data_IF_465701776492
#
_entry.id   IF_465701776492
#
_cell.length_a   1.000
_cell.length_b   1.000
_cell.length_c   1.000
_cell.angle_alpha   90.00
_cell.angle_beta   90.00
_cell.angle_gamma   90.00
#
_symmetry.space_group_name_H-M   'P 1'
#
loop_
_entity.id
_entity.type
_entity.pdbx_description
1 polymer ?
#
# COMPACT_ATOMS: atom_id res chain seq x y z
N UNK A 1 -1.78 -16.94 -30.29
CA UNK A 1 -2.87 -16.96 -31.27
C UNK A 1 -2.67 -15.71 -31.53
N UNK A 2 -2.86 -15.75 -33.15
CA UNK A 2 -2.67 -13.69 -33.87
C UNK A 2 -3.96 -13.81 -34.07
N UNK A 3 -4.40 -12.48 -33.37
CA UNK A 3 -5.40 -11.79 -33.92
C UNK A 3 -5.40 -11.09 -34.72
N UNK A 4 -4.47 -10.40 -35.52
CA UNK A 4 -4.54 -9.74 -36.46
C UNK A 4 -4.30 -9.85 -37.82
N UNK A 5 -4.88 -11.05 -38.14
CA UNK A 5 -4.41 -11.69 -39.14
C UNK A 5 -5.72 -12.78 -39.58
N UNK A 6 -6.85 -12.45 -40.42
CA UNK A 6 -7.70 -13.23 -40.88
C UNK A 6 -7.69 -12.77 -42.41
N UNK A 7 -6.63 -13.11 -43.63
CA UNK A 7 -7.16 -12.45 -44.82
C UNK A 7 -8.11 -13.24 -45.36
N UNK A 8 -9.30 -12.57 -45.72
CA UNK A 8 -10.45 -13.01 -46.70
C UNK A 8 -10.10 -12.06 -48.06
N UNK A 9 -9.98 -10.93 -47.98
CA UNK A 9 -9.75 -10.04 -48.75
C UNK A 9 -8.53 -9.49 -49.45
N UNK A 10 -7.90 -9.87 -48.88
CA UNK A 10 -6.12 -9.07 -49.25
C UNK A 10 -5.83 -7.45 -48.18
N UNK A 11 -6.81 -7.25 -47.68
CA UNK A 11 -6.93 -6.47 -46.50
C UNK A 11 -6.77 -6.69 -45.06
N UNK A 12 -5.62 -7.20 -44.43
CA UNK A 12 -5.39 -7.23 -43.27
C UNK A 12 -6.13 -6.37 -41.65
N UNK A 13 -7.61 -7.12 -41.35
CA UNK A 13 -8.92 -6.54 -40.47
C UNK A 13 -8.00 -6.98 -39.21
N UNK A 14 -8.25 -6.52 -38.26
CA UNK A 14 -7.83 -6.91 -36.80
C UNK A 14 -9.35 -7.34 -36.13
N UNK A 15 -9.37 -8.86 -36.17
CA UNK A 15 -10.47 -9.08 -35.47
C UNK A 15 -11.32 -9.00 -34.15
N UNK A 16 -10.11 -8.10 -33.23
CA UNK A 16 -10.74 -7.59 -31.88
C UNK A 16 -10.12 -6.05 -32.18
N UNK A 17 -11.13 -5.32 -32.66
CA UNK A 17 -11.16 -3.69 -32.90
C UNK A 17 -10.99 -3.14 -31.01
N UNK A 18 -9.89 -2.68 -30.24
CA UNK A 18 -9.52 -2.57 -29.05
C UNK A 18 -9.98 -1.02 -28.49
N UNK A 19 -10.10 -0.34 -30.01
CA UNK A 19 -10.99 1.53 -30.15
C UNK A 19 -12.63 1.31 -30.14
N UNK A 20 -13.08 0.09 -30.49
CA UNK A 20 -14.45 0.23 -30.66
C UNK A 20 -15.10 -0.59 -29.41
N UNK A 21 -14.40 -1.50 -28.72
CA UNK A 21 -14.75 -1.88 -27.17
C UNK A 21 -15.31 -0.80 -26.50
N UNK A 22 -16.37 -1.06 -26.16
CA UNK A 22 -16.92 -0.12 -24.92
C UNK A 22 -16.95 -0.53 -23.18
N UNK A 23 -16.75 0.17 -21.92
CA UNK A 23 -16.60 -0.62 -20.91
C UNK A 23 -17.67 -1.16 -20.60
N UNK A 24 -18.10 -2.57 -20.55
CA UNK A 24 -19.18 -3.66 -20.28
C UNK A 24 -20.03 -3.09 -18.86
N UNK A 25 -19.30 -2.46 -18.13
CA UNK A 25 -19.51 -2.80 -16.86
C UNK A 25 -20.47 -1.14 -16.79
N UNK A 26 -20.32 -0.01 -17.47
CA UNK A 26 -20.42 1.14 -17.58
C UNK A 26 -22.85 0.60 -18.06
N UNK A 27 -22.12 -0.11 -19.55
CA UNK A 27 -23.35 -0.90 -20.40
C UNK A 27 -24.07 -1.27 -19.56
N UNK A 28 -23.47 -2.19 -18.73
CA UNK A 28 -24.92 -2.84 -17.72
C UNK A 28 -25.18 -1.62 -16.79
N UNK A 29 -24.10 -1.30 -16.07
CA UNK A 29 -25.13 -0.47 -15.13
C UNK A 29 -26.21 1.04 -16.04
N UNK A 30 -26.10 1.28 -17.24
CA UNK A 30 -27.31 1.59 -17.90
C UNK A 30 -28.36 1.29 -17.73
N UNK A 31 -28.41 -0.01 -18.79
CA UNK A 31 -28.92 -1.06 -18.77
C UNK A 31 -30.30 -1.00 -17.67
N UNK A 32 -29.28 -1.51 -16.29
CA UNK A 32 -30.23 -1.89 -15.06
C UNK A 32 -31.07 -0.05 -14.80
N UNK A 33 -30.25 0.61 -14.68
CA UNK A 33 -30.79 1.89 -14.67
C UNK A 33 -32.14 2.22 -15.15
N UNK A 34 -31.95 1.89 -16.70
CA UNK A 34 -33.23 2.07 -18.04
C UNK A 34 -34.24 0.90 -17.09
N UNK A 35 -34.19 -0.30 -17.04
CA UNK A 35 -34.81 -1.78 -16.82
C UNK A 35 -35.62 -1.28 -15.36
N UNK A 36 -34.72 -0.44 -14.95
CA UNK A 36 -34.95 0.03 -13.18
C UNK A 36 -36.27 1.06 -13.65
N UNK A 37 -36.31 2.04 -14.36
CA UNK A 37 -37.20 3.16 -14.55
C UNK A 37 -38.33 2.83 -15.30
N UNK A 38 -38.43 1.67 -15.57
CA UNK A 38 -39.63 1.06 -16.25
C UNK A 38 -40.20 -0.05 -14.77
N UNK A 39 -39.20 -0.66 -14.53
CA UNK A 39 -39.71 -1.64 -13.52
C UNK A 39 -38.89 -1.66 -12.15
N UNK A 40 -39.10 -0.68 -10.88
CA UNK A 40 -38.24 -0.87 -9.75
C UNK A 40 -37.65 -2.00 -9.29
N UNK A 41 -38.65 -2.73 -8.95
CA UNK A 41 -38.32 -4.22 -8.83
C UNK A 41 -37.42 -4.93 -9.49
N UNK A 42 -37.12 -4.82 -10.99
CA UNK A 42 -36.59 -5.19 -11.75
C UNK A 42 -34.81 -5.87 -11.00
N UNK A 43 -34.71 -7.46 -11.26
CA UNK A 43 -33.08 -7.86 -11.00
C UNK A 43 -32.08 -7.11 -12.07
N UNK A 44 -30.66 -7.57 -11.41
CA UNK A 44 -29.87 -6.90 -11.98
C UNK A 44 -29.86 -7.69 -13.53
N UNK A 45 -29.42 -6.46 -14.61
CA UNK A 45 -29.29 -7.03 -15.76
C UNK A 45 -27.92 -8.37 -15.87
N UNK A 46 -28.11 -9.34 -16.83
CA UNK A 46 -26.65 -10.24 -17.41
C UNK A 46 -26.31 -8.89 -18.15
N UNK A 47 -24.81 -9.86 -18.50
CA UNK A 47 -24.36 -9.17 -19.44
C UNK A 47 -25.03 -9.47 -20.74
N UNK A 48 -25.10 -8.44 -21.78
CA UNK A 48 -25.55 -8.40 -23.33
C UNK A 48 -25.07 -9.76 -24.02
N UNK A 49 -25.68 -10.04 -24.77
CA UNK A 49 -25.02 -11.43 -25.95
C UNK A 49 -24.08 -10.75 -26.68
N UNK A 50 -24.78 -9.29 -27.05
CA UNK A 50 -23.81 -8.36 -28.03
C UNK A 50 -22.60 -8.21 -27.20
N UNK A 51 -22.68 -7.79 -25.93
CA UNK A 51 -21.32 -7.53 -25.26
C UNK A 51 -20.71 -8.65 -25.22
N UNK A 52 -20.82 -9.59 -24.74
CA UNK A 52 -20.48 -10.89 -25.16
C UNK A 52 -19.32 -11.55 -26.73
N UNK A 53 -20.40 -11.16 -27.54
CA UNK A 53 -19.72 -11.45 -28.84
C UNK A 53 -18.35 -10.52 -28.95
N UNK A 54 -18.28 -9.17 -28.51
CA UNK A 54 -17.18 -8.28 -28.98
C UNK A 54 -16.15 -8.98 -28.16
N UNK A 55 -16.33 -8.64 -26.76
CA UNK A 55 -15.60 -9.59 -25.56
C UNK A 55 -14.87 -10.75 -25.96
N UNK A 56 -15.34 -11.57 -26.79
CA UNK A 56 -15.18 -12.92 -27.15
C UNK A 56 -14.90 -12.85 -28.81
N UNK A 57 -14.51 -12.37 -29.51
CA UNK A 57 -14.34 -12.35 -30.60
C UNK A 57 -13.07 -13.94 -31.10
N UNK A 58 -12.47 -14.56 -30.36
CA UNK A 58 -12.14 -15.74 -30.44
C UNK A 58 -12.88 -17.10 -30.92
N UNK A 59 -14.23 -16.85 -30.61
CA UNK A 59 -15.07 -17.89 -30.70
C UNK A 59 -14.89 -17.76 -31.78
N UNK A 60 -15.00 -16.97 -32.98
CA UNK A 60 -14.71 -17.36 -34.52
C UNK A 60 -13.94 -18.40 -35.05
N UNK A 61 -12.63 -18.04 -34.37
CA UNK A 61 -11.49 -18.83 -34.20
C UNK A 61 -11.31 -20.10 -33.83
N UNK A 62 -11.55 -20.41 -32.73
CA UNK A 62 -12.15 -21.18 -31.52
C UNK A 62 -11.77 -22.95 -32.11
N UNK A 63 -12.50 -22.84 -33.23
CA UNK A 63 -12.42 -23.99 -34.05
C UNK A 63 -11.09 -24.46 -34.66
N UNK A 64 -10.44 -23.56 -34.98
CA UNK A 64 -9.04 -23.16 -35.80
C UNK A 64 -8.18 -23.87 -34.53
N UNK A 65 -8.02 -23.85 -33.64
CA UNK A 65 -6.66 -23.53 -32.77
C UNK A 65 -7.07 -24.25 -31.35
N UNK A 66 -8.28 -24.76 -30.94
CA UNK A 66 -8.87 -26.38 -30.19
C UNK A 66 -8.00 -27.50 -29.99
N UNK A 67 -7.79 -27.43 -31.52
CA UNK A 67 -7.58 -29.13 -31.73
C UNK A 67 -5.35 -28.53 -31.18
N UNK A 68 -4.90 -28.02 -31.47
CA UNK A 68 -3.67 -27.99 -30.85
C UNK A 68 -3.75 -27.39 -29.26
N UNK A 69 -4.63 -26.83 -28.87
CA UNK A 69 -4.41 -26.96 -27.26
C UNK A 69 -5.09 -28.06 -26.80
N UNK A 70 -5.83 -28.88 -27.13
CA UNK A 70 -5.86 -29.89 -26.81
C UNK A 70 -5.01 -30.81 -26.64
N UNK A 71 -4.37 -30.83 -27.82
CA UNK A 71 -3.23 -31.92 -28.04
C UNK A 71 -2.06 -31.60 -27.18
N UNK A 72 -1.75 -30.20 -26.94
CA UNK A 72 -1.12 -29.06 -25.87
C UNK A 72 -1.60 -30.01 -24.35
N UNK A 73 -2.57 -29.83 -24.11
CA UNK A 73 -3.46 -30.46 -22.92
C UNK A 73 -2.62 -31.98 -22.57
N UNK A 74 -3.00 -32.72 -23.53
CA UNK A 74 -2.64 -34.33 -23.35
C UNK A 74 -0.97 -34.61 -23.46
N UNK A 75 -0.49 -33.79 -23.60
CA UNK A 75 1.34 -33.94 -24.09
C UNK A 75 1.59 -33.07 -22.29
N UNK A 76 1.30 -32.71 -22.12
CA UNK A 76 1.40 -31.62 -20.51
C UNK A 76 0.37 -31.59 -19.61
N UNK A 77 0.12 -33.08 -19.05
CA UNK A 77 -0.98 -32.68 -17.47
C UNK A 77 -0.49 -31.86 -16.76
N UNK A 78 -1.55 -31.24 -16.19
CA UNK A 78 -1.15 -30.31 -14.97
C UNK A 78 -2.07 -30.94 -13.94
N UNK A 79 -0.87 -30.72 -12.80
CA UNK A 79 -1.82 -31.90 -11.64
C UNK A 79 -2.10 -30.35 -10.66
N UNK A 80 -3.53 -30.02 -10.84
CA UNK A 80 -3.93 -28.76 -9.80
C UNK A 80 -3.27 -29.35 -7.83
N UNK A 81 -2.39 -28.39 -7.60
CA UNK A 81 -1.93 -28.53 -5.84
C UNK A 81 -3.08 -28.35 -5.39
N UNK A 82 -3.77 -28.41 -4.07
CA UNK A 82 -4.78 -28.26 -3.98
C UNK A 82 -4.18 -27.04 -2.65
N UNK A 83 -4.32 -25.81 -3.20
CA UNK A 83 -4.98 -25.02 -2.54
C UNK A 83 -5.86 -24.81 -1.58
N UNK A 84 -5.68 -24.36 -0.03
CA UNK A 84 -7.01 -24.65 0.69
C UNK A 84 -7.19 -23.88 0.69
N UNK A 85 -8.59 -23.69 0.14
CA UNK A 85 -9.86 -23.00 -0.66
C UNK A 85 -9.90 -21.73 0.98
N UNK A 86 -9.35 -20.68 1.04
CA UNK A 86 -9.72 -19.85 2.43
C UNK A 86 -11.18 -19.69 2.06
N UNK A 87 -12.11 -20.09 3.40
CA UNK A 87 -13.43 -20.48 3.44
C UNK A 87 -14.34 -19.08 2.44
N UNK A 88 -14.85 -19.52 1.95
CA UNK A 88 -15.50 -18.25 1.30
C UNK A 88 -16.45 -17.42 2.09
N UNK A 89 -16.61 -16.45 2.59
CA UNK A 89 -17.54 -15.73 3.58
C UNK A 89 -18.22 -15.47 2.89
N UNK A 90 -19.62 -16.28 3.37
CA UNK A 90 -20.81 -16.57 2.63
C UNK A 90 -21.69 -14.64 3.37
N UNK A 91 -21.96 -13.64 2.25
CA UNK A 91 -22.38 -12.39 2.69
C UNK A 91 -24.08 -13.42 3.24
N UNK A 92 -24.75 -12.35 4.55
CA UNK A 92 -25.97 -12.77 4.16
C UNK A 92 -27.20 -13.09 3.39
N UNK A 93 -26.76 -11.92 1.94
CA UNK A 93 -27.54 -12.48 1.09
C UNK A 93 -27.76 -13.31 0.33
N UNK A 94 -27.70 -14.62 1.06
CA UNK A 94 -27.68 -16.07 0.44
C UNK A 94 -28.84 -17.23 1.09
N UNK A 95 -29.19 -16.34 2.31
CA UNK A 95 -30.30 -17.44 2.98
C UNK A 95 -31.53 -17.42 2.03
N UNK A 96 -31.95 -18.26 1.98
CA UNK A 96 -33.24 -18.57 0.84
C UNK A 96 -34.37 -17.96 2.15
N UNK A 97 -35.16 -17.40 1.72
CA UNK A 97 -36.21 -16.72 2.26
C UNK A 97 -36.60 -17.81 3.06
N UNK A 98 -37.62 -17.21 4.17
CA UNK A 98 -37.64 -18.05 5.23
C UNK A 98 -39.09 -19.39 4.50
N UNK A 99 -39.74 -18.75 3.84
CA UNK A 99 -40.70 -19.62 2.63
C UNK A 99 -40.11 -21.03 2.38
N UNK A 100 -38.96 -20.61 1.88
CA UNK A 100 -38.44 -22.30 1.17
C UNK A 100 -37.65 -22.89 2.27
N UNK A 101 -37.47 -22.61 3.03
CA UNK A 101 -37.15 -22.88 4.59
C UNK A 101 -38.11 -24.08 5.14
N UNK A 102 -39.36 -23.29 4.96
CA UNK A 102 -40.01 -24.34 5.49
C UNK A 102 -40.77 -25.56 4.67
N UNK A 103 -40.54 -25.72 3.66
CA UNK A 103 -40.51 -26.66 2.78
C UNK A 103 -39.56 -27.84 3.03
N UNK A 104 -38.48 -27.35 3.62
CA UNK A 104 -37.15 -28.47 3.51
C UNK A 104 -36.99 -28.90 5.31
N UNK A 105 -37.96 -28.73 5.78
CA UNK A 105 -37.80 -29.46 7.08
C UNK A 105 -37.09 -29.18 8.13
N UNK A 106 -36.82 -27.85 8.26
CA UNK A 106 -35.99 -27.24 9.30
C UNK A 106 -36.82 -26.80 10.57
N UNK A 107 -36.59 -27.70 11.51
CA UNK A 107 -37.10 -27.31 13.01
C UNK A 107 -36.33 -26.28 13.66
N UNK A 108 -36.85 -25.74 14.30
CA UNK A 108 -36.53 -23.83 14.69
C UNK A 108 -36.09 -25.04 16.30
N UNK A 109 -34.61 -24.01 16.17
CA UNK A 109 -34.10 -24.98 17.37
C UNK A 109 -34.69 -24.11 19.14
N UNK A 110 -34.41 -24.92 19.85
CA UNK A 110 -35.36 -24.34 21.18
C UNK A 110 -34.35 -22.70 21.18
N UNK A 111 -34.99 -22.09 22.59
CA UNK A 111 -34.90 -21.13 22.60
C UNK A 111 -33.57 -21.53 23.87
N UNK A 112 -32.50 -20.78 23.50
CA UNK A 112 -31.53 -20.53 24.52
C UNK A 112 -31.00 -19.59 25.04
N UNK A 113 -31.73 -19.76 26.78
CA UNK A 113 -31.45 -18.66 27.62
C UNK A 113 -30.41 -17.56 27.76
N UNK A 114 -30.38 -16.64 27.66
CA UNK A 114 -28.95 -15.40 27.25
C UNK A 114 -28.35 -15.41 28.92
N UNK A 115 -28.77 -15.95 29.88
CA UNK A 115 -28.09 -16.03 31.46
C UNK A 115 -26.86 -17.00 31.16
N UNK A 116 -27.18 -18.36 30.47
CA UNK A 116 -26.32 -19.50 30.67
C UNK A 116 -24.58 -19.35 29.35
N UNK A 117 -25.08 -18.37 28.70
CA UNK A 117 -23.90 -17.89 27.62
C UNK A 117 -22.37 -17.74 28.03
N UNK A 118 -21.67 -19.11 29.11
CA UNK A 118 -20.63 -18.84 29.50
C UNK A 118 -19.78 -18.64 28.26
N UNK A 119 -19.16 -17.21 27.91
CA UNK A 119 -17.93 -17.29 26.77
C UNK A 119 -16.85 -17.58 27.64
N UNK A 120 -16.30 -19.20 27.47
CA UNK A 120 -15.06 -19.18 27.42
C UNK A 120 -14.46 -18.83 26.27
N UNK A 121 -13.52 -18.34 27.08
CA UNK A 121 -12.18 -17.42 26.53
C UNK A 121 -11.03 -18.31 26.92
N UNK A 122 -10.32 -19.38 26.50
CA UNK A 122 -9.53 -19.82 26.97
C UNK A 122 -8.17 -18.97 27.08
N UNK A 123 -7.84 -19.50 28.38
CA UNK A 123 -6.61 -18.15 29.24
C UNK A 123 -5.53 -19.04 27.90
N UNK A 124 -4.17 -18.13 27.93
CA UNK A 124 -3.01 -18.41 27.49
C UNK A 124 -1.92 -19.00 28.38
N UNK A 125 -1.32 -20.34 28.12
CA UNK A 125 -0.57 -20.78 28.61
C UNK A 125 -0.41 -22.35 28.49
N UNK A 126 0.34 -22.70 27.24
CA UNK A 126 1.35 -23.80 27.24
C UNK A 126 1.51 -23.82 25.64
N UNK A 127 2.99 -23.50 25.52
CA UNK A 127 3.49 -23.37 23.89
C UNK A 127 3.53 -24.33 23.13
N UNK A 128 3.73 -23.45 21.90
CA UNK A 128 4.26 -24.16 20.77
C UNK A 128 4.39 -23.09 19.61
N UNK A 129 5.45 -22.74 19.22
CA UNK A 129 6.69 -21.58 19.03
C UNK A 129 5.60 -21.51 17.50
N UNK A 130 5.06 -20.48 17.01
CA UNK A 130 4.78 -20.00 15.44
C UNK A 130 4.57 -18.75 15.50
N UNK A 131 5.30 -17.66 15.16
CA UNK A 131 4.72 -16.53 14.95
C UNK A 131 3.56 -15.82 14.73
N UNK A 132 2.92 -14.45 15.64
CA UNK A 132 1.96 -13.91 15.65
C UNK A 132 1.47 -13.19 14.42
N UNK A 133 0.73 -13.32 13.60
CA UNK A 133 0.23 -11.89 12.56
C UNK A 133 -0.79 -10.93 13.31
N UNK A 134 0.32 -9.82 13.68
CA UNK A 134 -0.48 -8.82 13.88
C UNK A 134 -1.96 -8.25 13.52
N UNK A 135 -2.74 -8.00 14.87
CA UNK A 135 -3.67 -7.48 14.78
C UNK A 135 -3.85 -6.12 13.52
N UNK A 136 -4.32 -6.26 12.35
CA UNK A 136 -4.64 -4.99 11.56
C UNK A 136 -6.67 -4.97 11.48
N UNK A 137 -6.27 -3.86 12.24
CA UNK A 137 -7.58 -2.88 12.57
C UNK A 137 -7.31 -2.46 11.07
N UNK A 138 -8.15 -3.14 10.50
CA UNK A 138 -9.10 -2.53 9.32
C UNK A 138 -9.69 -1.01 9.54
N UNK A 139 -9.65 -0.06 9.98
CA UNK A 139 -10.28 1.04 9.46
C UNK A 139 -9.67 1.95 8.16
N UNK A 140 -9.74 1.34 7.30
CA UNK A 140 -9.53 2.05 5.92
C UNK A 140 -10.67 2.15 4.34
N UNK A 141 -11.05 3.13 4.79
CA UNK A 141 -12.35 3.33 3.57
C UNK A 141 -11.85 3.07 2.47
N UNK A 142 -12.56 2.72 1.58
CA UNK A 142 -12.83 1.84 0.02
C UNK A 142 -12.81 2.93 -0.86
N UNK A 143 -12.15 3.86 -1.52
CA UNK A 143 -12.42 5.07 -2.09
C UNK A 143 -13.55 4.68 -3.08
N UNK A 144 -14.45 4.92 -3.46
CA UNK A 144 -15.03 4.72 -4.82
C UNK A 144 -14.63 5.47 -6.00
N UNK A 145 -14.85 5.14 -7.41
CA UNK A 145 -14.98 6.09 -8.70
C UNK A 145 -13.35 6.45 -8.84
N UNK A 146 -13.15 6.41 -10.22
CA UNK A 146 -12.07 7.35 -10.88
C UNK A 146 -10.71 6.89 -11.84
N UNK A 147 -10.81 6.23 -12.70
CA UNK A 147 -9.88 5.55 -13.76
C UNK A 147 -8.75 6.51 -13.23
N UNK A 148 -7.60 6.18 -12.66
CA UNK A 148 -5.83 6.04 -13.26
C UNK A 148 -5.09 5.04 -12.97
N UNK A 149 -4.03 4.11 -13.86
CA UNK A 149 -3.49 3.33 -13.84
C UNK A 149 -2.99 2.68 -12.49
N UNK A 150 -3.20 1.96 -11.62
CA UNK A 150 -3.09 1.64 -9.94
C UNK A 150 -1.66 1.34 -9.89
N UNK A 151 -0.46 2.27 -10.56
CA UNK A 151 0.80 1.81 -9.71
C UNK A 151 0.95 2.08 -8.23
N UNK A 152 1.77 1.12 -7.69
CA UNK A 152 1.45 1.21 -6.36
C UNK A 152 1.77 2.46 -5.79
N UNK A 153 1.01 3.30 -5.21
CA UNK A 153 1.27 4.69 -4.64
C UNK A 153 1.76 4.29 -3.26
N UNK A 154 2.97 5.45 -3.29
CA UNK A 154 3.30 5.42 -1.56
C UNK A 154 2.11 6.81 -1.12
N UNK A 155 1.87 5.84 0.10
CA UNK A 155 0.85 6.50 0.86
C UNK A 155 1.91 6.78 2.46
N UNK A 156 2.13 7.82 2.72
CA UNK A 156 2.71 7.78 4.29
C UNK A 156 1.64 8.94 4.47
N UNK A 157 1.03 8.45 6.13
CA UNK A 157 0.11 9.38 6.67
C UNK A 157 0.98 10.47 7.84
N UNK A 158 0.18 11.34 8.26
CA UNK A 158 0.67 12.25 9.40
C UNK A 158 0.63 11.07 10.26
N UNK A 159 0.19 10.45 11.06
CA UNK A 159 -0.27 9.76 12.50
C UNK A 159 1.11 8.51 12.37
N UNK A 160 1.07 8.21 11.58
CA UNK A 160 2.78 7.14 11.70
C UNK A 160 3.43 6.57 10.55
N UNK A 161 4.00 8.05 10.34
CA UNK A 161 5.19 8.50 9.23
C UNK A 161 5.78 7.27 9.35
N UNK A 162 6.85 6.43 10.13
CA UNK A 162 7.90 5.65 10.45
C UNK A 162 7.41 4.05 9.88
N UNK A 163 5.95 3.76 9.89
CA UNK A 163 5.91 2.56 9.95
C UNK A 163 5.48 2.98 8.13
N UNK A 164 4.67 3.85 7.80
CA UNK A 164 3.92 3.70 6.54
C UNK A 164 4.84 3.61 5.97
N UNK A 165 6.12 4.70 5.88
CA UNK A 165 8.00 4.03 5.07
C UNK A 165 8.02 3.19 5.41
N UNK A 166 8.25 2.42 6.06
CA UNK A 166 8.73 1.52 6.43
C UNK A 166 8.60 -0.15 5.60
N UNK A 167 6.66 -0.46 5.48
CA UNK A 167 6.17 -0.84 4.47
C UNK A 167 6.52 -0.55 3.03
N UNK A 168 6.66 1.04 2.96
CA UNK A 168 6.62 1.04 1.45
C UNK A 168 8.20 0.73 0.87
N UNK A 169 8.86 0.81 2.08
CA UNK A 169 10.37 0.55 1.76
C UNK A 169 10.62 -1.06 1.81
N UNK A 170 10.58 -1.21 2.36
CA UNK A 170 10.86 -3.18 3.00
C UNK A 170 10.05 -4.23 1.88
N UNK A 171 8.49 -3.57 1.83
CA UNK A 171 7.49 -3.95 1.20
C UNK A 171 7.99 -4.99 -0.24
N UNK A 172 7.30 -6.24 -0.45
CA UNK A 172 7.48 -6.67 -1.49
C UNK A 172 7.05 -6.06 -2.66
N UNK A 173 8.07 -5.88 -3.72
CA UNK A 173 8.00 -5.27 -5.22
C UNK A 173 8.72 -3.38 -5.06
N UNK A 174 9.56 -3.49 -4.16
CA UNK A 174 10.16 -2.21 -4.26
C UNK A 174 11.13 -2.27 -5.38
N UNK A 175 10.40 -1.09 -6.38
CA UNK A 175 11.54 -0.38 -7.33
C UNK A 175 12.10 0.76 -6.84
N UNK A 176 13.10 1.09 -7.70
CA UNK A 176 14.15 2.52 -7.52
C UNK A 176 13.15 3.43 -7.54
N UNK A 177 12.21 3.52 -8.27
CA UNK A 177 11.20 5.06 -8.53
C UNK A 177 10.41 5.05 -7.16
N UNK A 178 10.26 3.70 -6.92
CA UNK A 178 8.91 4.11 -5.88
C UNK A 178 10.01 3.89 -4.22
N UNK A 179 10.82 3.60 -4.17
CA UNK A 179 11.80 4.54 -3.27
C UNK A 179 12.06 5.83 -3.28
N UNK A 180 12.66 6.81 -4.65
CA UNK A 180 13.02 7.81 -4.36
C UNK A 180 11.38 8.40 -4.12
N UNK A 181 10.06 8.38 -4.72
CA UNK A 181 8.78 8.49 -4.18
C UNK A 181 8.94 8.87 -2.86
N UNK A 182 8.89 7.36 -1.92
CA UNK A 182 8.83 7.30 -0.65
C UNK A 182 9.57 8.12 -0.11
N UNK A 183 11.36 8.38 -0.46
CA UNK A 183 12.26 9.42 0.34
C UNK A 183 11.81 10.89 -0.17
N UNK A 184 11.24 10.94 -1.10
CA UNK A 184 10.77 12.32 -1.34
C UNK A 184 9.96 12.93 -0.31
N UNK A 185 8.52 11.91 0.45
CA UNK A 185 7.66 12.19 0.34
C UNK A 185 7.69 12.15 2.19
N UNK A 186 8.44 11.45 2.58
CA UNK A 186 8.53 11.25 3.86
C UNK A 186 9.92 12.59 4.54
N UNK A 187 10.94 12.99 3.36
CA UNK A 187 11.15 14.24 3.61
C UNK A 187 10.01 15.36 4.42
N UNK A 188 9.20 15.76 2.68
CA UNK A 188 8.43 16.66 3.55
C UNK A 188 7.66 16.78 4.49
N UNK A 189 7.31 15.52 5.19
CA UNK A 189 6.57 15.06 6.54
C UNK A 189 6.98 15.65 7.50
N UNK A 190 8.85 15.26 7.27
CA UNK A 190 9.79 15.56 8.63
C UNK A 190 9.79 17.54 8.16
N UNK A 191 9.69 17.74 7.18
CA UNK A 191 9.48 19.53 7.30
C UNK A 191 8.59 19.77 7.91
N UNK A 192 7.09 19.10 7.51
CA UNK A 192 5.94 19.67 7.72
C UNK A 192 5.76 19.68 9.34
N UNK A 193 6.82 18.60 10.02
CA UNK A 193 6.97 18.10 11.50
C UNK A 193 7.85 18.67 12.22
N UNK A 194 8.60 19.59 11.50
CA UNK A 194 9.60 20.50 12.67
C UNK A 194 9.05 21.96 12.17
N UNK A 195 7.85 22.40 11.27
CA UNK A 195 7.35 23.65 10.99
C UNK A 195 6.42 23.54 12.13
N UNK A 196 5.81 22.76 13.21
CA UNK A 196 4.73 22.81 14.48
C UNK A 196 5.32 22.67 14.90
N UNK A 197 5.43 24.35 16.04
CA UNK A 197 5.72 23.98 17.53
C UNK A 197 5.59 23.07 18.53
N UNK A 198 6.72 21.66 19.03
CA UNK A 198 6.44 20.90 20.27
C UNK A 198 6.95 19.81 19.88
N UNK A 199 7.38 19.48 21.14
CA UNK A 199 9.17 18.39 21.35
C UNK A 199 8.38 17.32 20.95
N UNK A 200 6.90 16.88 20.82
CA UNK A 200 6.43 15.67 20.28
C UNK A 200 6.78 15.70 18.86
N UNK A 201 6.75 16.63 18.19
CA UNK A 201 6.94 16.43 16.43
C UNK A 201 8.16 16.39 16.37
N UNK A 202 8.87 17.12 17.25
CA UNK A 202 10.54 17.09 16.95
C UNK A 202 10.58 15.69 17.06
N UNK A 203 10.32 14.52 18.44
CA UNK A 203 10.83 13.06 18.24
C UNK A 203 10.45 12.84 17.10
N UNK A 204 9.32 12.52 16.39
CA UNK A 204 8.65 11.84 15.59
C UNK A 204 9.16 12.27 14.31
N UNK A 205 9.59 13.53 13.77
CA UNK A 205 10.65 14.17 13.11
C UNK A 205 11.82 13.38 13.06
N UNK A 206 12.89 13.41 14.27
CA UNK A 206 13.56 12.50 14.39
C UNK A 206 14.20 10.89 14.13
N UNK A 207 12.72 9.93 14.28
CA UNK A 207 12.28 9.16 14.10
C UNK A 207 12.41 9.07 12.92
N UNK A 208 11.87 10.07 12.03
CA UNK A 208 11.57 10.04 10.24
C UNK A 208 12.76 10.01 9.90
N UNK A 209 13.81 10.61 10.17
CA UNK A 209 15.44 10.74 9.87
C UNK A 209 15.96 9.55 9.99
N UNK A 210 15.90 8.96 10.97
CA UNK A 210 16.53 7.89 11.74
C UNK A 210 16.15 6.67 10.50
N UNK A 211 14.58 6.52 10.13
CA UNK A 211 13.77 5.50 9.36
C UNK A 211 14.30 5.39 8.17
N UNK A 212 14.74 7.14 7.12
CA UNK A 212 15.18 6.94 6.65
C UNK A 212 17.23 7.00 6.29
N UNK A 213 17.27 7.66 7.17
CA UNK A 213 18.87 6.84 7.17
C UNK A 213 18.97 5.28 7.37
N UNK A 214 18.35 4.31 7.74
CA UNK A 214 18.35 2.69 7.55
C UNK A 214 17.99 2.61 6.21
N UNK A 215 16.88 3.11 5.77
CA UNK A 215 16.66 3.10 3.97
C UNK A 215 17.33 3.11 3.55
N UNK A 216 18.50 4.39 3.28
CA UNK A 216 19.58 4.93 2.59
C UNK A 216 20.94 3.67 2.92
N UNK A 217 21.31 3.08 4.11
CA UNK A 217 21.86 1.90 4.41
C UNK A 217 21.83 0.24 4.06
N UNK A 218 20.66 0.12 3.74
CA UNK A 218 20.00 -1.05 3.30
C UNK A 218 20.04 -0.89 1.67
N UNK A 219 20.02 0.54 0.85
CA UNK A 219 20.17 1.01 -0.61
C UNK A 219 20.94 1.45 -0.46
N UNK A 220 22.15 1.23 0.01
CA UNK A 220 23.53 1.85 -0.02
C UNK A 220 24.39 1.48 -1.26
N UNK A 221 24.08 0.55 -2.31
CA UNK A 221 24.49 0.38 -3.12
C UNK A 221 23.79 1.53 -4.30
N UNK A 222 22.86 2.39 -4.20
CA UNK A 222 22.35 3.20 -5.20
C UNK A 222 22.94 4.63 -4.44
N UNK A 223 23.36 5.15 -5.62
CA UNK A 223 24.30 6.19 -5.31
C UNK A 223 23.25 7.54 -5.11
N UNK A 224 22.11 7.31 -6.25
CA UNK A 224 21.12 8.41 -5.80
C UNK A 224 20.59 8.55 -4.31
N UNK A 225 20.16 8.07 -3.91
CA UNK A 225 19.61 7.33 -1.92
C UNK A 225 20.31 7.98 -1.14
N UNK A 226 21.47 7.78 -1.65
CA UNK A 226 22.50 8.19 -0.58
C UNK A 226 22.89 9.83 -0.75
N UNK A 227 23.06 10.21 -2.09
CA UNK A 227 23.37 11.52 -2.16
C UNK A 227 22.11 11.88 -1.71
N UNK A 228 20.91 11.68 -2.05
CA UNK A 228 19.58 12.75 -1.42
C UNK A 228 19.65 12.60 0.05
N UNK A 229 19.64 11.62 0.57
CA UNK A 229 19.80 11.63 2.24
C UNK A 229 20.60 12.98 2.59
N UNK A 230 22.00 12.73 2.25
CA UNK A 230 23.17 13.46 2.54
C UNK A 230 22.61 15.05 2.22
N UNK A 231 22.02 15.73 1.13
CA UNK A 231 21.38 16.62 1.03
C UNK A 231 20.52 16.71 1.89
N UNK A 232 19.54 15.98 2.04
CA UNK A 232 18.40 16.35 2.91
C UNK A 232 18.62 16.74 4.66
N UNK A 233 19.64 15.89 4.69
CA UNK A 233 19.97 15.98 6.54
C UNK A 233 21.29 17.55 6.39
N UNK A 234 21.77 18.02 5.05
CA UNK A 234 22.09 19.13 5.10
C UNK A 234 21.20 20.51 5.01
N UNK A 235 20.21 19.93 4.26
CA UNK A 235 19.14 21.03 4.15
C UNK A 235 17.89 21.05 5.34
N UNK A 236 17.83 20.50 6.34
CA UNK A 236 16.88 20.01 7.02
C UNK A 236 18.12 20.81 8.46
N UNK A 237 19.03 20.46 8.48
CA UNK A 237 19.44 21.04 9.71
C UNK A 237 20.34 22.12 9.28
N UNK A 238 20.57 22.22 8.45
CA UNK A 238 21.20 23.87 8.40
C UNK A 238 19.82 25.14 8.21
N UNK A 239 18.35 24.47 8.30
CA UNK A 239 17.08 25.61 8.68
C UNK A 239 16.87 25.25 9.70
N UNK A 240 17.54 24.30 10.62
CA UNK A 240 16.60 24.19 12.10
C UNK A 240 18.00 24.62 12.88
N UNK A 241 19.01 25.48 12.57
CA UNK A 241 20.24 25.94 13.69
C UNK A 241 19.61 26.47 14.81
N UNK A 242 18.32 26.86 15.24
CA UNK A 242 18.01 27.29 16.13
C UNK A 242 17.25 26.57 16.84
N UNK A 243 16.88 25.23 16.72
CA UNK A 243 16.22 24.08 17.97
C UNK A 243 17.39 23.44 18.52
N UNK A 244 17.77 23.87 19.59
CA UNK A 244 18.42 23.40 20.64
C UNK A 244 18.02 21.33 20.72
N UNK A 245 16.99 21.86 20.99
CA UNK A 245 16.26 20.40 21.04
C UNK A 245 16.25 18.85 20.14
N UNK A 246 16.52 19.53 18.95
CA UNK A 246 16.13 19.05 17.59
C UNK A 246 17.84 18.36 17.70
N UNK A 247 18.65 19.15 17.83
CA UNK A 247 20.04 19.08 17.88
C UNK A 247 20.69 18.02 19.29
N UNK A 248 20.18 18.50 20.22
CA UNK A 248 20.06 17.35 21.58
C UNK A 248 19.83 15.91 21.15
N UNK A 249 18.48 15.79 20.33
CA UNK A 249 18.39 14.61 19.85
C UNK A 249 18.90 13.82 18.79
N UNK A 250 19.33 14.50 17.76
CA UNK A 250 20.48 14.20 16.35
C UNK A 250 21.61 13.91 16.94
N UNK A 251 22.37 14.16 17.97
CA UNK A 251 23.45 14.41 18.71
C UNK A 251 23.78 12.56 19.08
N UNK A 252 22.18 12.80 20.27
CA UNK A 252 21.49 11.64 21.29
C UNK A 252 21.79 10.46 20.13
N UNK A 253 20.97 10.34 19.09
CA UNK A 253 20.95 9.26 18.10
C UNK A 253 21.79 8.96 16.90
N UNK A 254 22.88 9.62 17.19
CA UNK A 254 23.87 9.92 15.95
C UNK A 254 23.55 10.13 14.51
N UNK A 255 22.66 10.92 14.67
CA UNK A 255 22.41 10.86 13.18
C UNK A 255 23.57 11.78 12.53
N UNK A 256 24.66 11.35 11.25
CA UNK A 256 25.14 11.80 10.91
C UNK A 256 25.41 11.69 9.16
N UNK A 257 26.02 12.10 8.55
CA UNK A 257 25.94 12.08 7.14
C UNK A 257 26.55 10.46 6.97
N UNK A 258 26.14 9.37 6.21
CA UNK A 258 26.42 8.40 5.71
C UNK A 258 28.02 8.33 4.95
N UNK A 259 28.70 7.53 5.85
CA UNK A 259 30.05 7.33 5.53
C UNK A 259 30.44 6.25 4.61
N UNK A 260 31.16 6.25 3.91
CA UNK A 260 31.68 5.05 3.37
C UNK A 260 32.12 3.56 3.44
N UNK A 261 31.62 3.46 4.81
CA UNK A 261 31.76 2.51 5.58
C UNK A 261 30.64 1.89 5.40
N UNK A 262 29.37 2.85 5.83
CA UNK A 262 28.03 2.65 5.64
C UNK A 262 27.17 2.29 4.35
N UNK A 263 27.80 3.04 3.35
CA UNK A 263 27.33 2.60 2.26
C UNK A 263 27.71 2.99 0.90
N UNK A 264 28.29 1.91 0.19
CA UNK A 264 29.38 1.87 -0.95
C UNK A 264 29.44 2.58 -2.09
N UNK A 265 28.32 3.73 -2.17
CA UNK A 265 28.03 4.82 -2.73
C UNK A 265 28.69 6.33 -2.31
N UNK A 266 29.42 6.58 -1.09
CA UNK A 266 29.38 7.63 -0.40
C UNK A 266 30.16 8.18 -0.74
N UNK A 267 30.83 9.36 -1.06
CA UNK A 267 31.93 9.69 -0.83
C UNK A 267 32.10 10.54 0.10
N UNK A 268 31.61 10.39 0.83
CA UNK A 268 31.65 11.12 2.77
C UNK A 268 32.68 10.06 3.41
N UNK A 269 33.58 11.10 4.13
CA UNK A 269 34.98 10.39 4.90
C UNK A 269 33.95 10.11 6.46
N UNK A 270 34.53 9.23 7.28
CA UNK A 270 34.26 9.61 8.65
C UNK A 270 34.53 10.96 9.17
N UNK A 271 35.44 11.24 9.26
CA UNK A 271 36.25 12.44 9.55
C UNK A 271 34.58 13.85 9.26
N UNK A 272 34.18 13.99 8.13
CA UNK A 272 33.24 14.81 7.70
C UNK A 272 31.63 14.45 8.45
N UNK A 273 31.74 13.51 8.74
CA UNK A 273 30.70 12.67 9.78
C UNK A 273 30.99 13.47 11.42
N UNK A 274 31.81 13.06 11.65
CA UNK A 274 32.33 13.53 13.40
C UNK A 274 32.88 14.97 13.33
N UNK A 275 32.76 15.78 12.45
CA UNK A 275 32.92 17.22 12.24
C UNK A 275 31.61 17.69 12.12
N UNK A 276 30.66 16.97 12.16
CA UNK A 276 29.66 17.50 11.75
C UNK A 276 28.73 17.63 12.83
N UNK A 277 28.85 16.87 13.98
CA UNK A 277 28.41 16.87 15.24
C UNK A 277 29.07 17.59 16.05
N UNK A 278 30.97 18.13 16.02
CA UNK A 278 31.63 18.77 16.73
C UNK A 278 31.12 19.96 16.53
N UNK A 279 30.94 20.50 14.96
CA UNK A 279 30.62 21.93 14.97
C UNK A 279 29.51 22.72 15.79
N UNK A 280 28.93 22.38 16.18
CA UNK A 280 28.12 22.68 17.33
C UNK A 280 27.93 22.66 18.65
N UNK A 281 29.05 21.78 18.97
CA UNK A 281 29.15 21.74 20.56
C UNK A 281 29.92 22.99 21.12
N UNK A 282 30.60 23.76 20.27
CA UNK A 282 31.05 25.43 20.15
C UNK A 282 30.18 26.35 20.45
N UNK A 283 29.10 26.40 21.01
CA UNK A 283 27.99 27.57 21.47
C UNK A 283 27.78 27.17 23.03
N UNK A 284 28.73 28.36 23.83
CA UNK A 284 28.34 28.28 25.25
C UNK A 284 26.87 28.80 25.49
N UNK A 285 26.63 28.15 27.00
CA UNK A 285 24.91 28.71 27.35
C UNK A 285 25.13 30.13 27.50
N UNK A 286 24.25 30.63 26.76
CA UNK A 286 23.40 32.11 27.51
C UNK A 286 23.49 32.12 29.04
N UNK A 287 23.47 32.47 29.57
CA UNK A 287 23.37 32.89 30.80
C UNK A 287 22.07 33.65 31.25
N UNK A 288 21.81 33.22 32.63
CA UNK A 288 20.21 33.61 32.95
C UNK A 288 20.49 35.77 33.38
N UNK A 289 18.85 35.64 32.97
CA UNK A 289 18.73 37.51 32.99
C UNK A 289 19.23 38.20 33.97
N UNK A 290 19.37 38.84 33.68
CA UNK A 290 19.88 40.61 35.00
C UNK A 290 18.66 41.30 34.42
N UNK A 291 17.46 41.64 35.51
CA UNK A 291 16.95 42.73 35.71
C UNK A 291 17.49 43.95 35.72
N UNK A 292 17.53 44.97 35.44
CA UNK A 292 18.13 46.29 35.89
C UNK A 292 17.31 46.56 37.20
N UNK A 293 17.79 47.50 38.25
CA UNK A 293 17.09 47.97 39.27
C UNK A 293 16.21 49.08 39.53
N UNK A 294 15.33 48.90 40.48
CA UNK A 294 14.66 49.99 40.37
C UNK A 294 15.50 51.12 41.79
N UNK A 295 15.53 52.58 41.24
CA UNK A 295 15.55 53.28 42.20
C UNK A 295 15.96 54.76 41.28
N UNK A 296 15.30 56.19 41.66
CA UNK A 296 14.48 57.04 41.67
C UNK A 296 14.20 57.96 42.01
#
# INVERSE_FOLDING_TARGET
>A
MDTMNLEDDGESHELLKMKDIHNPTLLRFWRTVIERADDPDAPVVGVDEEIDRYLHPERAIEWRFMKDVNALKEVFPLVKVPVDKKKKKKYWRGSPDIETAQAAGYQKPPPVDPSHLVFDFPDEDEGDGLSSPAVVSAQHAVPLFGGKQMYPQVRIGSTTPVKDFTTAVYGAGVTSGLLDEAMRKMSGITLHLLGHPGYDYVDKAVDCIVAMRDAAICYGNDRMVVMDYNKFIHDTLSKCKDNAYLWERVTGKRITYLTSKEASASDKTDKDAEDFLNKQQQQPPQEEGEQPPVSE
#
